data_IF_940092137050
#
_entry.id   IF_940092137050
#
_cell.length_a   1.000
_cell.length_b   1.000
_cell.length_c   1.000
_cell.angle_alpha   90.00
_cell.angle_beta   90.00
_cell.angle_gamma   90.00
#
_symmetry.space_group_name_H-M   'P 1'
#
loop_
_entity.id
_entity.type
_entity.pdbx_description
1 polymer ?
#
# COMPACT_ATOMS: atom_id res chain seq x y z
N UNK A 1 1.22 6.02 16.55
CA UNK A 1 0.93 5.23 17.14
C UNK A 1 -0.07 5.78 18.53
N UNK A 2 0.30 6.36 19.26
CA UNK A 2 -0.09 7.26 20.31
C UNK A 2 -1.18 8.34 19.99
N UNK A 3 -1.42 8.81 18.88
CA UNK A 3 -1.77 9.97 17.94
C UNK A 3 -3.30 9.15 17.36
N UNK A 4 -3.12 8.06 16.82
CA UNK A 4 -4.39 7.12 16.52
C UNK A 4 -4.91 6.82 17.76
N UNK A 5 -4.19 6.50 18.21
CA UNK A 5 -5.33 5.91 19.91
C UNK A 5 -6.07 6.63 20.62
N UNK A 6 -5.41 7.95 20.74
CA UNK A 6 -6.75 9.20 21.08
C UNK A 6 -7.24 9.76 20.09
N UNK A 7 -7.80 8.80 18.59
CA UNK A 7 -8.59 9.01 17.51
C UNK A 7 -8.28 10.18 16.96
N UNK A 8 -6.97 10.90 17.24
CA UNK A 8 -6.24 12.47 16.01
C UNK A 8 -5.81 11.59 15.19
N UNK A 9 -6.04 12.64 14.06
CA UNK A 9 -5.45 12.56 12.59
C UNK A 9 -4.67 13.85 12.43
N UNK A 10 -3.59 13.86 11.68
CA UNK A 10 -2.38 14.89 11.65
C UNK A 10 -2.91 15.49 10.36
N UNK A 11 -3.19 14.68 9.52
CA UNK A 11 -3.25 15.15 8.20
C UNK A 11 -2.00 16.10 7.28
N UNK A 12 -1.21 16.65 8.31
CA UNK A 12 -0.31 17.23 7.59
C UNK A 12 1.55 16.66 7.86
N UNK A 13 1.58 15.16 7.28
CA UNK A 13 2.50 14.28 7.30
C UNK A 13 3.49 14.43 6.95
N UNK A 14 4.87 15.06 6.83
CA UNK A 14 5.62 15.51 5.82
C UNK A 14 6.91 15.81 6.75
N UNK A 15 7.71 16.31 6.07
CA UNK A 15 9.29 15.84 6.26
C UNK A 15 9.59 16.71 7.39
N UNK A 16 9.16 18.41 6.44
CA UNK A 16 9.39 19.82 7.36
C UNK A 16 8.53 19.64 9.42
N UNK A 17 7.46 18.80 9.54
CA UNK A 17 7.05 18.70 10.50
C UNK A 17 7.53 17.20 11.06
N UNK A 18 9.07 17.09 10.76
CA UNK A 18 9.20 15.70 11.81
C UNK A 18 10.60 16.07 11.96
N UNK A 19 11.05 16.24 13.61
CA UNK A 19 12.38 16.92 14.57
C UNK A 19 13.14 15.53 14.63
N UNK A 20 14.64 15.71 14.75
CA UNK A 20 15.14 14.25 15.30
C UNK A 20 15.62 14.90 16.36
N UNK A 21 16.29 15.26 17.57
CA UNK A 21 16.83 15.59 18.54
C UNK A 21 18.08 14.96 18.63
N UNK A 22 18.85 15.71 19.34
CA UNK A 22 20.29 15.33 19.44
C UNK A 22 20.43 13.86 20.41
N UNK A 23 19.44 13.42 20.78
CA UNK A 23 19.66 11.96 21.69
C UNK A 23 18.83 10.95 20.46
N UNK A 24 18.46 11.37 19.09
CA UNK A 24 17.90 10.64 17.90
C UNK A 24 16.63 10.30 18.40
N UNK A 25 15.98 10.83 19.32
CA UNK A 25 14.12 10.68 19.52
C UNK A 25 13.47 11.07 18.23
N UNK A 26 12.04 10.86 17.98
CA UNK A 26 11.35 11.44 16.83
C UNK A 26 10.72 12.56 17.12
N UNK A 27 10.83 13.80 17.35
CA UNK A 27 9.30 14.71 17.73
C UNK A 27 8.43 14.88 16.22
N UNK A 28 6.83 14.72 16.36
CA UNK A 28 6.18 15.40 14.93
C UNK A 28 5.02 16.73 15.90
N UNK A 29 5.60 17.47 14.97
CA UNK A 29 5.50 19.11 15.35
C UNK A 29 4.33 19.53 14.20
N UNK A 30 4.06 20.96 14.39
CA UNK A 30 2.97 21.39 13.81
C UNK A 30 1.49 20.99 13.99
N UNK A 31 0.84 20.95 14.76
CA UNK A 31 -0.60 20.49 14.76
C UNK A 31 -1.65 21.12 14.22
N UNK A 32 -1.65 21.93 13.44
CA UNK A 32 -2.56 23.02 13.18
C UNK A 32 -3.62 22.23 11.91
N UNK A 33 -3.22 21.13 11.55
CA UNK A 33 -3.95 20.83 10.75
C UNK A 33 -5.08 19.56 11.03
N UNK A 34 -4.57 19.13 12.69
CA UNK A 34 -5.11 18.04 13.07
C UNK A 34 -6.64 17.97 13.62
N UNK A 35 -7.10 17.00 13.24
CA UNK A 35 -8.46 16.40 13.71
C UNK A 35 -8.06 15.91 14.66
N UNK A 36 -9.80 16.18 15.91
CA UNK A 36 -10.06 15.15 16.87
C UNK A 36 -11.09 14.99 16.15
N UNK A 37 -11.79 12.96 16.52
CA UNK A 37 -12.63 12.65 16.30
C UNK A 37 -14.07 13.39 17.25
N UNK A 38 -15.07 13.79 16.88
CA UNK A 38 -16.67 14.53 17.25
C UNK A 38 -15.86 16.21 17.02
N UNK A 39 -14.92 16.82 16.62
CA UNK A 39 -15.31 18.20 16.83
C UNK A 39 -15.17 18.35 15.07
N UNK A 40 -16.25 18.93 14.80
CA UNK A 40 -16.71 19.94 13.49
C UNK A 40 -15.75 20.71 13.24
N UNK A 41 -14.61 21.24 12.77
CA UNK A 41 -13.70 22.18 12.41
C UNK A 41 -13.65 22.40 11.00
N UNK A 42 -14.21 22.97 10.47
CA UNK A 42 -14.23 23.72 9.38
C UNK A 42 -13.08 23.14 7.81
N UNK A 43 -13.31 22.94 6.91
CA UNK A 43 -12.32 22.82 5.56
C UNK A 43 -11.26 23.92 5.42
N UNK A 44 -9.97 23.72 6.72
CA UNK A 44 -8.88 24.94 6.37
C UNK A 44 -7.50 23.59 5.76
N UNK A 45 -8.23 21.89 5.90
CA UNK A 45 -7.07 20.98 5.35
C UNK A 45 -6.31 21.51 3.92
N UNK A 46 -8.10 21.67 3.03
CA UNK A 46 -7.28 21.81 1.89
C UNK A 46 -6.86 22.88 1.34
N UNK A 47 -7.12 24.25 1.79
CA UNK A 47 -6.64 25.05 1.77
C UNK A 47 -4.71 25.44 1.75
N UNK A 48 -4.65 24.48 2.80
CA UNK A 48 -3.35 24.21 3.07
C UNK A 48 -2.26 23.10 2.47
N UNK A 49 -3.06 22.11 1.67
CA UNK A 49 -2.47 21.12 0.67
C UNK A 49 -1.97 21.84 -0.49
N UNK A 50 -2.54 22.83 -0.99
CA UNK A 50 -2.12 23.88 -2.11
C UNK A 50 -0.76 24.43 -1.83
N UNK A 51 -0.09 24.62 -0.84
CA UNK A 51 1.45 24.69 -0.81
C UNK A 51 2.52 23.91 -1.66
N UNK A 52 2.98 24.34 -2.54
CA UNK A 52 4.16 23.43 -3.55
C UNK A 52 5.09 22.68 -2.31
N UNK A 53 4.90 21.19 -2.46
CA UNK A 53 5.41 20.37 -1.30
C UNK A 53 4.38 19.44 -0.69
N UNK A 54 3.97 20.14 -0.03
CA UNK A 54 3.03 19.51 1.28
C UNK A 54 2.30 18.54 0.15
N UNK A 55 1.73 18.93 -1.23
CA UNK A 55 0.77 17.99 -1.65
C UNK A 55 1.08 17.19 -2.00
N UNK A 56 2.41 16.62 -2.28
CA UNK A 56 3.01 15.17 -2.80
C UNK A 56 2.81 14.33 -1.96
N UNK A 57 2.74 14.65 -0.25
CA UNK A 57 2.49 13.51 0.74
C UNK A 57 0.97 13.96 0.99
N UNK A 58 0.14 14.01 0.39
CA UNK A 58 -0.88 14.47 0.80
C UNK A 58 -1.27 12.74 0.23
N UNK A 59 -2.66 12.25 1.33
CA UNK A 59 -2.94 11.24 0.61
C UNK A 59 -4.28 11.58 -0.81
N UNK A 60 -4.33 10.85 -1.78
CA UNK A 60 -5.29 11.08 -2.94
C UNK A 60 -6.61 11.43 -2.42
N UNK A 61 -7.34 10.90 -1.32
CA UNK A 61 -8.61 11.11 -0.88
C UNK A 61 -8.88 12.58 -0.64
N UNK A 62 -7.89 12.88 -0.29
CA UNK A 62 -8.49 14.71 -0.21
C UNK A 62 -8.72 15.66 -1.11
N UNK A 63 -8.08 14.99 -2.22
CA UNK A 63 -8.12 15.83 -3.81
C UNK A 63 -9.32 15.19 -4.52
N UNK A 64 -10.09 14.68 -4.03
CA UNK A 64 -11.74 14.02 -4.16
C UNK A 64 -12.61 14.75 -2.99
N UNK A 65 -12.49 15.68 -2.27
CA UNK A 65 -12.55 16.69 -1.32
C UNK A 65 -13.24 15.59 -0.07
N UNK A 66 -12.68 14.34 0.07
CA UNK A 66 -12.87 13.16 0.86
C UNK A 66 -11.86 13.79 2.18
N UNK A 67 -12.98 13.37 3.61
CA UNK A 67 -12.45 13.67 4.92
C UNK A 67 -11.27 12.69 5.34
N UNK A 68 -10.24 12.93 5.49
CA UNK A 68 -9.08 12.58 6.30
C UNK A 68 -9.47 11.33 7.14
N UNK A 69 -8.89 10.63 7.09
CA UNK A 69 -8.22 9.39 8.23
C UNK A 69 -6.83 8.75 8.88
N UNK A 70 -7.25 8.04 9.61
CA UNK A 70 -5.81 7.47 9.90
C UNK A 70 -5.07 6.95 8.92
N UNK A 71 -5.76 6.09 8.17
CA UNK A 71 -5.05 5.41 6.82
C UNK A 71 -4.70 6.84 5.46
N UNK A 72 -5.09 7.94 5.92
CA UNK A 72 -4.08 9.57 5.38
C UNK A 72 -3.12 9.54 5.79
N UNK A 73 -2.74 9.38 7.27
CA UNK A 73 -1.40 9.89 7.81
C UNK A 73 -0.73 8.71 7.46
N UNK A 74 -1.05 7.28 7.53
CA UNK A 74 -0.46 6.04 7.08
C UNK A 74 -0.10 6.15 5.44
N UNK A 75 -0.97 6.86 4.68
CA UNK A 75 -0.22 7.48 3.43
C UNK A 75 1.00 8.56 3.31
N UNK A 76 0.73 9.38 3.75
CA UNK A 76 1.97 10.22 4.52
C UNK A 76 3.39 9.63 4.72
N UNK A 77 3.26 8.75 5.70
CA UNK A 77 4.34 7.93 6.45
C UNK A 77 5.32 7.26 5.11
N UNK A 78 3.97 6.64 4.29
CA UNK A 78 4.39 5.48 3.43
C UNK A 78 5.35 6.29 2.22
N UNK A 79 4.75 7.49 2.08
CA UNK A 79 5.51 8.23 1.02
C UNK A 79 6.79 9.27 1.60
N UNK A 80 6.57 9.44 2.86
CA UNK A 80 8.13 9.69 3.17
C UNK A 80 9.25 8.74 3.76
N UNK A 81 8.90 7.14 3.99
CA UNK A 81 9.72 6.02 3.95
C UNK A 81 10.23 5.70 2.29
N UNK A 82 9.25 5.96 1.39
CA UNK A 82 9.69 5.56 0.15
C UNK A 82 10.52 6.90 -0.17
N UNK A 83 10.50 8.08 -0.18
CA UNK A 83 11.29 9.06 -0.06
C UNK A 83 12.95 9.04 0.26
N UNK A 84 12.66 8.92 1.30
CA UNK A 84 13.93 8.01 2.32
C UNK A 84 14.86 7.40 1.47
N UNK A 85 13.92 6.37 0.84
CA UNK A 85 14.83 5.06 -0.02
C UNK A 85 15.04 5.56 -1.19
N UNK A 86 14.52 6.25 -1.87
CA UNK A 86 14.58 6.99 -3.11
C UNK A 86 14.93 7.96 -3.23
N UNK A 87 14.67 9.04 -2.77
CA UNK A 87 15.15 10.70 -3.18
C UNK A 87 14.32 10.85 -4.21
N UNK A 88 12.70 10.27 -4.19
CA UNK A 88 12.07 10.87 -5.22
C UNK A 88 10.28 10.41 -4.60
N UNK A 89 9.32 10.35 -5.38
CA UNK A 89 7.68 10.10 -5.09
C UNK A 89 7.04 8.76 -5.54
N UNK A 90 6.23 8.39 -5.11
CA UNK A 90 5.96 6.87 -5.30
C UNK A 90 4.65 7.19 -6.88
N UNK A 91 4.49 8.51 -7.16
CA UNK A 91 3.67 8.46 -7.89
C UNK A 91 4.49 9.60 -8.62
N UNK A 92 5.50 9.94 -8.44
CA UNK A 92 6.17 11.38 -9.32
C UNK A 92 5.00 12.88 -8.57
N UNK A 93 4.67 13.33 -9.60
CA UNK A 93 3.38 14.70 -9.16
C UNK A 93 2.32 14.50 -10.12
N UNK A 94 1.92 13.46 -9.66
CA UNK A 94 0.35 13.24 -10.35
C UNK A 94 -0.37 13.32 -9.04
N UNK A 95 -0.21 12.84 -8.23
CA UNK A 95 -1.45 12.53 -6.82
C UNK A 95 -2.44 13.83 -6.75
N UNK A 96 -1.52 15.23 -7.13
CA UNK A 96 -2.27 16.18 -6.80
C UNK A 96 -2.72 16.51 -7.93
N UNK A 97 -2.91 15.84 -9.19
CA UNK A 97 -3.54 16.27 -9.88
C UNK A 97 -4.68 15.26 -10.36
N UNK A 98 -4.55 14.44 -9.50
CA UNK A 98 -5.71 13.13 -9.80
C UNK A 98 -6.71 13.50 -9.03
N UNK A 99 -7.83 14.66 -9.55
CA UNK A 99 -9.02 15.24 -8.98
C UNK A 99 -10.15 14.26 -9.22
N UNK A 100 -10.02 12.80 -9.29
CA UNK A 100 -10.90 11.92 -9.58
C UNK A 100 -10.69 10.85 -9.45
N UNK A 101 -12.14 9.67 -9.12
CA UNK A 101 -11.78 8.11 -8.46
C UNK A 101 -11.29 7.71 -10.18
N UNK A 102 -11.04 8.09 -11.15
CA UNK A 102 -10.87 7.64 -12.27
C UNK A 102 -8.95 7.68 -13.03
N UNK A 103 -8.97 9.50 -12.55
CA UNK A 103 -7.87 9.49 -12.25
C UNK A 103 -6.74 8.70 -11.77
N UNK A 104 -6.86 8.64 -10.19
CA UNK A 104 -6.62 7.96 -9.53
C UNK A 104 -6.08 6.61 -9.04
N UNK A 105 -7.13 5.82 -10.17
CA UNK A 105 -6.85 4.41 -10.78
C UNK A 105 -6.04 3.99 -11.53
N UNK A 106 -5.41 5.35 -12.11
CA UNK A 106 -4.44 5.17 -13.41
C UNK A 106 -2.96 5.60 -12.64
N UNK A 107 -2.83 6.31 -11.57
CA UNK A 107 -1.53 6.15 -11.00
C UNK A 107 -0.98 4.97 -10.92
N UNK A 108 0.24 4.78 -11.57
CA UNK A 108 1.15 3.88 -11.73
C UNK A 108 2.39 4.03 -10.52
N UNK A 109 2.40 2.98 -9.83
CA UNK A 109 3.24 2.96 -8.74
C UNK A 109 4.76 3.09 -9.02
N UNK A 110 5.75 3.65 -8.84
CA UNK A 110 7.15 3.29 -8.88
C UNK A 110 7.94 2.18 -8.49
N UNK A 111 8.53 1.38 -8.43
CA UNK A 111 9.17 0.58 -6.98
C UNK A 111 10.69 1.13 -7.08
N UNK A 112 10.59 0.93 -5.73
CA UNK A 112 12.10 2.11 -5.16
C UNK A 112 13.42 0.73 -5.15
N UNK A 113 12.82 -0.26 -5.55
CA UNK A 113 13.96 -1.79 -5.97
C UNK A 113 14.81 -0.91 -7.34
N UNK A 114 16.17 -1.26 -7.32
CA UNK A 114 16.59 -0.81 -8.56
C UNK A 114 18.33 -1.63 -7.86
N UNK A 115 19.36 -1.19 -9.16
CA UNK A 115 19.96 -2.14 -9.15
C UNK A 115 21.20 -1.76 -8.39
N UNK A 116 21.74 -0.65 -7.95
CA UNK A 116 22.08 0.30 -7.00
C UNK A 116 22.07 0.01 -5.40
N UNK A 117 20.66 -0.26 -4.99
CA UNK A 117 20.14 -0.53 -4.21
C UNK A 117 19.94 -1.77 -3.26
N UNK A 118 20.89 -1.77 -2.20
CA UNK A 118 19.72 -3.78 -1.85
C UNK A 118 18.85 -3.50 -0.59
N UNK A 119 17.50 -3.12 -1.83
CA UNK A 119 16.35 -2.87 -0.63
C UNK A 119 15.56 -3.94 -0.77
N UNK A 120 15.43 -5.12 0.40
CA UNK A 120 14.38 -6.16 -0.20
C UNK A 120 13.14 -6.01 -0.59
N UNK A 121 12.75 -6.70 -1.55
CA UNK A 121 11.52 -7.07 -2.18
C UNK A 121 10.26 -6.59 -1.06
N UNK A 122 10.34 -7.04 -0.01
CA UNK A 122 9.11 -7.04 0.92
C UNK A 122 8.81 -5.67 1.58
N UNK A 123 10.00 -4.82 1.23
CA UNK A 123 10.12 -3.14 1.88
C UNK A 123 9.35 -2.50 0.42
N UNK A 124 9.63 -2.88 -0.42
CA UNK A 124 9.13 -2.42 -1.88
C UNK A 124 7.52 -2.54 -1.66
N UNK A 125 6.89 -3.73 -1.01
CA UNK A 125 5.70 -4.70 -1.04
C UNK A 125 5.15 -3.41 -0.04
N UNK A 126 5.52 -3.35 0.73
CA UNK A 126 4.80 -2.71 2.17
C UNK A 126 4.56 -1.24 1.80
N UNK A 127 5.85 -0.65 1.49
CA UNK A 127 5.37 0.81 0.75
C UNK A 127 4.29 0.99 -0.50
N UNK A 128 4.57 0.12 -1.16
CA UNK A 128 3.29 0.02 -2.13
C UNK A 128 2.34 0.18 -1.38
N UNK A 129 1.61 -1.02 -0.55
CA UNK A 129 0.83 -1.03 0.20
C UNK A 129 0.22 0.18 0.87
N UNK A 130 0.78 0.76 1.59
CA UNK A 130 1.10 2.05 2.07
C UNK A 130 0.43 2.66 1.66
N UNK A 131 1.49 3.34 0.61
CA UNK A 131 0.62 4.48 -0.57
C UNK A 131 -0.39 4.39 -1.56
N UNK A 132 -1.16 3.01 -1.33
CA UNK A 132 -2.36 2.67 -2.04
C UNK A 132 -2.91 3.62 -2.19
N UNK A 133 -3.65 4.07 -3.83
CA UNK A 133 -4.34 5.27 -3.60
C UNK A 133 -5.80 5.00 -3.18
N UNK A 134 -6.26 3.63 -3.49
CA UNK A 134 -7.63 3.39 -2.42
C UNK A 134 -7.32 3.19 -0.99
N UNK A 135 -7.59 3.92 -0.14
CA UNK A 135 -7.22 3.96 1.32
C UNK A 135 -7.58 2.80 2.32
N UNK A 136 -9.01 1.83 1.15
CA UNK A 136 -9.36 0.92 1.91
C UNK A 136 -8.30 -0.65 1.29
N UNK A 137 -7.29 -0.05 0.52
CA UNK A 137 -6.44 -1.09 -0.17
C UNK A 137 -4.94 -1.02 0.39
N UNK A 138 -4.82 0.19 1.92
CA UNK A 138 -3.88 0.01 2.74
C UNK A 138 -3.62 -0.43 4.19
N UNK A 139 -2.88 -0.43 4.76
CA UNK A 139 -3.30 -0.95 6.16
C UNK A 139 -3.77 -0.50 6.70
N UNK A 140 -4.85 -1.30 7.94
CA UNK A 140 -5.67 -0.77 8.49
C UNK A 140 -4.90 0.26 9.66
N UNK A 141 -3.61 -0.70 10.48
CA UNK A 141 -3.00 0.44 11.82
C UNK A 141 -1.68 0.38 10.82
N UNK A 142 -1.36 1.53 11.63
CA UNK A 142 0.52 1.52 11.38
C UNK A 142 1.43 0.72 12.26
N UNK A 143 1.10 0.09 13.00
CA UNK A 143 1.31 -1.39 13.38
C UNK A 143 2.39 -2.26 12.44
N UNK A 144 0.99 -2.54 11.58
CA UNK A 144 0.88 -3.28 10.86
C UNK A 144 2.26 -2.79 9.56
N UNK A 145 2.18 -2.06 8.97
CA UNK A 145 2.82 -1.29 8.45
C UNK A 145 4.13 -1.32 8.45
N UNK A 146 4.93 -0.87 10.30
CA UNK A 146 6.44 -0.81 10.35
C UNK A 146 6.65 -2.33 11.26
N UNK A 147 5.84 -3.16 11.22
CA UNK A 147 5.76 -4.76 11.01
C UNK A 147 6.86 -5.45 9.48
N UNK A 148 5.59 -4.94 9.00
CA UNK A 148 5.67 -5.52 7.19
C UNK A 148 7.17 -4.56 6.75
N UNK A 149 7.35 -4.16 7.26
CA UNK A 149 9.22 -3.14 6.80
C UNK A 149 10.27 -3.93 6.99
N UNK A 150 10.42 -4.79 8.67
CA UNK A 150 11.05 -5.40 8.67
C UNK A 150 10.95 -6.83 8.68
N UNK A 151 9.40 -7.40 8.29
CA UNK A 151 9.47 -8.88 8.62
C UNK A 151 8.65 -9.15 6.95
N UNK A 152 9.29 -9.86 6.01
CA UNK A 152 7.77 -10.02 4.69
C UNK A 152 6.81 -11.00 5.12
N UNK A 153 5.44 -9.97 5.15
CA UNK A 153 4.56 -10.62 5.12
C UNK A 153 3.87 -12.10 4.49
N UNK A 154 2.73 -12.42 4.69
CA UNK A 154 2.13 -13.98 4.29
C UNK A 154 1.81 -13.46 2.73
N UNK A 155 1.34 -12.47 2.84
CA UNK A 155 0.60 -12.02 1.08
C UNK A 155 1.97 -11.98 0.02
N UNK A 156 2.96 -11.05 0.53
CA UNK A 156 4.57 -11.44 -0.07
C UNK A 156 5.04 -12.55 -0.49
N UNK A 157 5.22 -13.12 0.49
CA UNK A 157 5.18 -14.75 0.54
C UNK A 157 4.61 -15.62 -0.33
N UNK A 158 3.28 -15.35 0.02
CA UNK A 158 2.72 -16.17 -1.57
C UNK A 158 2.62 -15.60 -3.10
N UNK A 159 2.71 -14.70 -3.07
CA UNK A 159 2.87 -13.95 -4.62
C UNK A 159 4.32 -14.29 -4.74
N UNK A 160 5.21 -14.12 -4.12
CA UNK A 160 7.04 -14.83 -4.63
C UNK A 160 6.86 -16.89 -4.37
N UNK A 161 5.79 -17.35 -3.94
CA UNK A 161 6.10 -18.69 -3.83
C UNK A 161 6.34 -19.35 -5.37
N UNK A 162 7.39 -20.04 -5.99
CA UNK A 162 7.36 -20.19 -6.93
C UNK A 162 5.98 -21.64 -7.61
N UNK A 163 5.77 -21.36 -8.88
CA UNK A 163 4.84 -22.46 -9.50
C UNK A 163 4.52 -23.61 -8.79
N UNK A 164 3.84 -24.44 -8.47
CA UNK A 164 3.76 -26.01 -7.96
C UNK A 164 4.58 -26.81 -8.79
N UNK A 165 4.36 -26.39 -10.44
CA UNK A 165 5.67 -27.20 -10.88
C UNK A 165 7.45 -27.34 -10.66
N UNK A 166 7.46 -26.14 -10.38
CA UNK A 166 8.66 -25.40 -9.49
C UNK A 166 8.92 -26.09 -8.51
N UNK A 167 7.99 -26.05 -7.35
CA UNK A 167 7.82 -26.21 -6.02
C UNK A 167 7.97 -27.95 -5.92
N UNK A 168 7.35 -28.39 -6.41
CA UNK A 168 6.87 -30.20 -6.38
C UNK A 168 6.41 -30.71 -8.05
N UNK A 169 7.22 -30.79 -8.37
CA UNK A 169 7.10 -31.18 -9.96
C UNK A 169 6.30 -32.36 -9.96
N UNK A 170 6.76 -33.84 -8.67
CA UNK A 170 6.27 -34.67 -8.72
C UNK A 170 4.79 -35.28 -8.18
N UNK A 171 4.43 -33.48 -7.64
CA UNK A 171 2.77 -33.83 -7.16
C UNK A 171 2.04 -33.16 -8.04
N UNK A 172 2.92 -31.84 -8.84
CA UNK A 172 2.13 -31.76 -9.71
C UNK A 172 1.27 -32.72 -10.71
N UNK A 173 2.78 -33.55 -11.62
CA UNK A 173 2.29 -34.08 -12.02
C UNK A 173 1.70 -35.34 -12.06
N UNK A 174 1.67 -36.17 -10.95
CA UNK A 174 0.78 -36.63 -10.05
C UNK A 174 -1.24 -36.30 -10.16
N UNK A 175 -0.73 -34.92 -10.13
CA UNK A 175 -2.33 -34.21 -9.97
C UNK A 175 -2.93 -34.05 -11.32
N UNK A 176 -2.05 -33.71 -12.54
CA UNK A 176 -2.23 -33.41 -13.84
C UNK A 176 -2.61 -35.00 -14.34
N UNK A 177 -1.72 -36.32 -14.11
CA UNK A 177 -2.42 -37.60 -14.66
C UNK A 177 -3.46 -37.80 -13.69
N UNK A 178 -4.02 -37.17 -12.87
CA UNK A 178 -5.01 -38.00 -12.41
C UNK A 178 -6.47 -37.22 -13.02
N UNK A 179 -6.16 -35.86 -13.26
CA UNK A 179 -7.25 -35.25 -13.99
C UNK A 179 -7.27 -35.52 -15.19
N UNK A 180 -6.57 -36.15 -16.35
CA UNK A 180 -6.78 -36.73 -17.45
C UNK A 180 -7.21 -38.10 -17.51
N UNK A 181 -6.68 -38.68 -16.43
CA UNK A 181 -7.28 -40.29 -16.14
C UNK A 181 -8.84 -40.13 -16.05
N UNK A 182 -9.11 -39.36 -14.75
CA UNK A 182 -10.88 -39.00 -14.98
C UNK A 182 -11.27 -38.13 -16.16
N UNK A 183 -10.93 -37.72 -16.94
CA UNK A 183 -11.29 -37.01 -18.07
C UNK A 183 -11.73 -38.49 -18.97
N UNK A 184 -10.69 -38.96 -19.44
CA UNK A 184 -11.02 -40.05 -20.57
C UNK A 184 -11.73 -40.80 -19.86
N UNK A 185 -12.13 -41.48 -18.57
CA UNK A 185 -12.79 -42.25 -18.49
C UNK A 185 -14.19 -41.32 -18.62
N UNK A 186 -14.46 -40.77 -18.24
CA UNK A 186 -15.95 -40.10 -18.21
C UNK A 186 -15.95 -39.89 -20.13
N UNK A 187 -14.89 -39.24 -20.63
CA UNK A 187 -15.09 -39.56 -22.61
C UNK A 187 -15.38 -41.01 -22.83
N UNK A 188 -14.72 -42.21 -22.38
CA UNK A 188 -15.38 -43.15 -22.63
C UNK A 188 -16.96 -43.83 -22.42
N UNK A 189 -17.40 -43.40 -21.27
CA UNK A 189 -18.19 -43.62 -20.35
C UNK A 189 -19.65 -43.07 -21.25
N UNK A 190 -18.99 -41.71 -21.77
CA UNK A 190 -20.10 -41.40 -22.45
C UNK A 190 -20.58 -41.45 -23.95
N UNK A 191 -19.02 -42.04 -24.32
CA UNK A 191 -18.99 -42.75 -25.59
C UNK A 191 -19.79 -44.18 -25.35
N UNK A 192 -20.21 -44.92 -24.70
CA UNK A 192 -20.70 -46.46 -24.41
C UNK A 192 -22.27 -45.86 -23.97
N UNK A 193 -22.74 -45.14 -23.83
CA UNK A 193 -24.43 -44.37 -23.56
C UNK A 193 -24.47 -43.82 -24.96
N UNK A 194 -23.73 -43.53 -25.91
CA UNK A 194 -24.40 -42.61 -27.34
C UNK A 194 -24.37 -43.86 -28.00
N UNK A 195 -24.52 -45.36 -28.17
CA UNK A 195 -24.31 -46.16 -28.87
C UNK A 195 -25.18 -46.89 -28.88
N UNK A 196 -26.27 -47.07 -28.01
CA UNK A 196 -27.31 -47.56 -27.38
C UNK A 196 -28.71 -47.34 -27.91
#
# INVERSE_FOLDING_TARGET
QAFHRLEMIHQDLKPDNIMIDGTGTVKIIDFGATRVAGLEEVDTAIEQINLLGAALYAAPEYFLGESGSQRADLYSLGVIAYQMLSSSFPYGTQVPKSRTKAAQKKLAYKSVLNEEREIPAWVDDAIRKAVHPDPFQRYEEISEFIYDLHHPNKDFLNKTRPPLIERNPVVFWKAVSFLLAVLLIVSLGSRAHGLG
#
